data_IF_084956254242
#
_entry.id   IF_084956254242
#
_cell.length_a   1.000
_cell.length_b   1.000
_cell.length_c   1.000
_cell.angle_alpha   90.00
_cell.angle_beta   90.00
_cell.angle_gamma   90.00
#
_symmetry.space_group_name_H-M   'P 1'
#
loop_
_entity.id
_entity.type
_entity.pdbx_description
1 polymer ?
#
# COMPACT_ATOMS: atom_id res chain seq x y z
N UNK A 1 -2.40 -14.59 -19.84
CA UNK A 1 -3.08 -15.00 -18.43
C UNK A 1 -2.39 -14.07 -17.62
N UNK A 2 -1.15 -13.65 -17.33
CA UNK A 2 -0.61 -12.49 -16.26
C UNK A 2 -1.05 -11.94 -16.62
N UNK A 3 -0.82 -11.01 -17.63
CA UNK A 3 -1.75 -9.55 -17.90
C UNK A 3 -3.09 -9.29 -17.51
N UNK A 4 -4.20 -10.67 -17.49
CA UNK A 4 -4.85 -10.11 -16.81
C UNK A 4 -5.13 -9.89 -15.58
N UNK A 5 -4.46 -11.18 -14.99
CA UNK A 5 -3.95 -11.20 -13.36
C UNK A 5 -3.59 -8.92 -12.67
N UNK A 6 -2.74 -9.21 -13.73
CA UNK A 6 -2.09 -7.63 -13.37
C UNK A 6 -2.92 -6.17 -13.77
N UNK A 7 -3.83 -6.70 -14.62
CA UNK A 7 -4.43 -5.56 -15.01
C UNK A 7 -5.39 -5.48 -14.03
N UNK A 8 -6.20 -6.40 -13.41
CA UNK A 8 -7.42 -7.04 -12.68
C UNK A 8 -6.23 -6.38 -11.06
N UNK A 9 -5.20 -6.76 -10.63
CA UNK A 9 -4.57 -6.41 -9.44
C UNK A 9 -4.30 -4.41 -9.60
N UNK A 10 -4.35 -4.05 -11.09
CA UNK A 10 -5.00 -2.81 -10.62
C UNK A 10 -6.17 -1.93 -10.83
N UNK A 11 -6.97 -2.81 -11.88
CA UNK A 11 -8.02 -1.91 -11.74
C UNK A 11 -9.32 -2.02 -10.46
N UNK A 12 -9.12 -3.36 -10.39
CA UNK A 12 -10.25 -3.71 -8.88
C UNK A 12 -10.21 -2.80 -8.06
N UNK A 13 -8.60 -2.28 -6.97
CA UNK A 13 -8.86 -1.57 -5.84
C UNK A 13 -9.64 -0.50 -6.21
N UNK A 14 -9.44 0.56 -7.19
CA UNK A 14 -9.90 1.25 -7.50
C UNK A 14 -10.95 1.40 -8.24
N UNK A 15 -11.69 0.62 -8.31
CA UNK A 15 -13.15 0.18 -8.89
C UNK A 15 -13.79 0.43 -7.23
N UNK A 16 -12.98 -0.63 -6.10
CA UNK A 16 -14.07 -0.75 -4.43
C UNK A 16 -14.15 1.12 -4.14
N UNK A 17 -13.22 2.17 -4.64
CA UNK A 17 -13.49 3.39 -3.87
C UNK A 17 -14.78 3.86 -4.18
N UNK A 18 -15.51 3.27 -5.29
CA UNK A 18 -17.13 3.76 -5.46
C UNK A 18 -18.00 3.23 -4.63
N UNK A 19 -17.41 2.20 -3.55
CA UNK A 19 -18.42 2.39 -2.29
C UNK A 19 -18.24 3.26 -1.13
N UNK A 20 -17.29 3.93 -1.34
CA UNK A 20 -16.77 4.99 -0.40
C UNK A 20 -17.36 6.36 -0.68
N UNK A 21 -18.03 7.12 0.38
CA UNK A 21 -18.08 8.65 0.00
C UNK A 21 -16.71 9.18 -0.21
N UNK A 22 -17.18 10.27 -1.42
CA UNK A 22 -16.32 11.16 -1.72
C UNK A 22 -15.44 11.91 -0.29
N UNK A 23 -16.10 12.31 0.42
CA UNK A 23 -15.66 13.11 1.60
C UNK A 23 -14.66 12.48 2.37
N UNK A 24 -14.73 10.71 2.81
CA UNK A 24 -13.97 9.25 3.16
C UNK A 24 -12.88 9.84 1.78
N UNK A 25 -13.29 9.84 0.82
CA UNK A 25 -11.83 9.88 -0.14
C UNK A 25 -11.07 11.00 0.06
N UNK A 26 -11.26 11.97 0.33
CA UNK A 26 -10.92 13.35 0.05
C UNK A 26 -10.07 13.41 1.42
N UNK A 27 -10.39 12.99 2.78
CA UNK A 27 -9.87 12.79 3.79
C UNK A 27 -8.35 11.56 4.08
N UNK A 28 -8.91 10.79 3.51
CA UNK A 28 -7.76 9.93 3.85
C UNK A 28 -6.84 10.01 2.87
N UNK A 29 -6.96 10.77 1.16
CA UNK A 29 -6.23 10.67 0.02
C UNK A 29 -4.94 11.35 0.45
N UNK A 30 -4.73 12.41 1.45
CA UNK A 30 -3.16 12.36 1.57
C UNK A 30 -2.09 11.65 2.25
N UNK A 31 -3.13 10.79 2.95
CA UNK A 31 -1.92 9.64 3.86
C UNK A 31 -1.71 8.80 2.86
N UNK A 32 -2.72 8.11 1.75
CA UNK A 32 -2.73 7.86 0.70
C UNK A 32 -1.33 7.39 -0.32
N UNK A 33 -1.93 9.02 -0.85
CA UNK A 33 -0.24 9.60 -1.27
C UNK A 33 1.31 9.46 -0.48
N UNK A 34 0.95 10.10 0.80
CA UNK A 34 2.24 9.59 1.38
C UNK A 34 3.20 8.27 1.58
N UNK A 35 1.57 6.72 1.70
CA UNK A 35 2.02 5.86 1.30
C UNK A 35 2.98 5.38 0.53
N UNK A 36 2.23 5.81 -0.60
CA UNK A 36 2.69 6.04 -2.12
C UNK A 36 4.17 6.21 -2.28
N UNK A 37 4.26 7.70 -1.89
CA UNK A 37 5.68 8.04 -2.00
C UNK A 37 6.61 7.01 -1.17
N UNK A 38 6.32 6.17 0.02
CA UNK A 38 7.40 5.90 0.70
C UNK A 38 7.43 4.20 0.12
N UNK A 39 6.25 3.68 -0.44
CA UNK A 39 6.18 1.98 -1.24
C UNK A 39 6.94 2.87 -2.54
N UNK A 40 7.33 3.69 -3.10
CA UNK A 40 8.02 4.05 -3.85
C UNK A 40 9.26 3.86 -3.65
N UNK A 41 9.54 4.47 -3.00
CA UNK A 41 11.00 5.07 -2.40
C UNK A 41 11.50 3.39 -1.84
N UNK A 42 10.71 2.67 -1.20
CA UNK A 42 11.23 1.06 -0.86
C UNK A 42 11.52 0.41 -2.38
N UNK A 43 10.61 0.65 -2.97
CA UNK A 43 10.37 -0.17 -4.16
C UNK A 43 12.36 0.05 -5.17
N UNK A 44 12.46 1.26 -5.73
CA UNK A 44 13.45 1.77 -5.68
C UNK A 44 14.73 0.91 -5.24
N UNK A 45 14.64 1.43 -3.82
CA UNK A 45 15.48 0.56 -2.93
C UNK A 45 15.79 -1.10 -2.89
N UNK A 46 14.55 -1.72 -3.24
CA UNK A 46 14.17 -3.57 -3.36
C UNK A 46 14.97 -3.53 -4.83
N UNK A 47 14.90 -2.68 -5.66
CA UNK A 47 15.42 -2.96 -6.99
C UNK A 47 17.05 -2.99 -6.80
N UNK A 48 18.06 -1.75 -6.25
CA UNK A 48 18.60 -1.34 -6.47
C UNK A 48 19.51 -2.54 -5.37
N UNK A 49 19.27 -2.78 -4.52
CA UNK A 49 19.95 -3.95 -2.92
C UNK A 49 19.33 -5.19 -3.46
N UNK A 50 18.60 -5.49 -4.74
CA UNK A 50 18.32 -6.83 -5.00
C UNK A 50 17.32 -8.07 -4.02
N UNK A 51 16.47 -6.78 -3.16
CA UNK A 51 15.69 -7.49 -2.17
C UNK A 51 14.51 -8.31 -2.88
N UNK A 52 14.29 -7.61 -4.14
CA UNK A 52 13.10 -8.38 -4.66
C UNK A 52 12.76 -7.30 -6.16
N UNK A 53 12.80 -8.49 -7.40
CA UNK A 53 12.44 -7.27 -8.54
C UNK A 53 10.93 -8.19 -9.14
N UNK A 54 10.05 -7.47 -10.04
CA UNK A 54 9.18 -7.61 -10.92
C UNK A 54 10.09 -7.91 -11.82
N UNK A 55 9.15 -8.95 -12.69
CA UNK A 55 9.67 -9.66 -13.83
C UNK A 55 8.39 -9.05 -15.26
N UNK A 56 7.31 -8.98 -14.79
CA UNK A 56 6.58 -8.14 -15.33
C UNK A 56 5.42 -7.68 -15.07
N UNK A 57 4.83 -6.62 -15.49
CA UNK A 57 4.50 -5.60 -14.96
C UNK A 57 3.56 -4.99 -15.85
N UNK A 58 2.80 -3.34 -16.02
CA UNK A 58 1.73 -3.17 -16.74
C UNK A 58 2.83 -2.67 -17.93
N UNK A 59 3.80 -2.14 -17.43
CA UNK A 59 4.37 -1.35 -19.17
C UNK A 59 6.07 -1.29 -18.63
N UNK A 60 6.71 -1.58 -19.80
CA UNK A 60 8.12 -1.66 -19.37
C UNK A 60 8.98 -0.80 -18.76
N UNK A 61 8.33 0.23 -18.15
CA UNK A 61 8.97 1.44 -17.56
C UNK A 61 9.29 1.11 -15.77
N UNK A 62 7.76 0.53 -15.60
CA UNK A 62 6.83 0.39 -14.07
C UNK A 62 8.16 -0.56 -13.64
N UNK A 63 8.97 -1.51 -14.13
CA UNK A 63 9.35 -2.52 -13.25
C UNK A 63 10.00 -2.38 -11.89
N UNK A 64 10.70 -1.03 -11.48
CA UNK A 64 11.00 -0.32 -10.69
C UNK A 64 10.01 -0.64 -9.26
N UNK A 65 8.96 0.29 -9.32
CA UNK A 65 7.25 0.92 -8.76
C UNK A 65 6.45 0.30 -9.82
N UNK A 66 5.74 -0.90 -9.76
CA UNK A 66 4.66 -1.31 -10.55
C UNK A 66 3.33 -0.63 -10.05
N UNK A 67 2.38 -0.19 -11.01
CA UNK A 67 2.16 0.45 -10.81
C UNK A 67 0.78 -0.22 -10.29
N UNK A 68 0.23 -1.37 -10.27
CA UNK A 68 -0.15 -2.61 -9.87
C UNK A 68 -0.25 -2.76 -8.37
N UNK A 69 1.03 -2.30 -7.65
CA UNK A 69 0.80 -2.82 -6.55
C UNK A 69 1.26 -1.39 -5.92
N UNK A 70 2.01 -0.58 -5.74
CA UNK A 70 2.27 0.84 -5.28
C UNK A 70 1.18 1.81 -5.28
N UNK A 71 0.60 2.13 -6.66
CA UNK A 71 -0.21 3.34 -6.87
C UNK A 71 -1.43 2.72 -7.03
N UNK A 72 -1.89 1.15 -6.58
CA UNK A 72 -3.44 0.87 -6.88
C UNK A 72 -3.79 0.33 -5.24
N UNK A 73 -3.29 -1.35 -5.57
CA UNK A 73 -3.20 -2.10 -4.01
C UNK A 73 -3.08 -1.32 -2.80
N UNK A 74 -1.81 -0.92 -2.75
CA UNK A 74 -0.75 0.13 -1.45
C UNK A 74 -1.77 1.34 -1.12
N UNK A 75 -1.87 2.20 -2.29
CA UNK A 75 -2.30 3.46 -2.32
C UNK A 75 -4.10 3.20 -1.84
N UNK A 76 -4.70 2.23 -2.72
CA UNK A 76 -6.08 2.02 -2.39
C UNK A 76 -6.58 1.16 -0.79
N UNK A 77 -5.84 0.43 -0.67
CA UNK A 77 -5.66 -0.29 0.68
C UNK A 77 -5.42 0.15 1.62
N UNK A 78 -4.25 1.91 1.32
CA UNK A 78 -4.34 2.50 2.96
C UNK A 78 -5.35 3.22 3.05
N UNK A 79 -6.26 3.89 1.87
CA UNK A 79 -7.86 4.46 2.17
C UNK A 79 -8.78 3.54 2.77
N UNK A 80 -8.63 2.31 2.93
CA UNK A 80 -10.08 1.64 3.18
C UNK A 80 -9.47 1.00 4.72
N UNK A 81 -8.25 1.16 4.94
CA UNK A 81 -7.31 0.66 6.30
C UNK A 81 -8.10 1.92 7.08
N UNK A 82 -7.32 3.19 6.67
CA UNK A 82 -7.82 4.56 7.30
C UNK A 82 -9.20 4.52 7.20
N UNK A 83 -10.10 4.79 6.45
CA UNK A 83 -11.66 4.57 6.34
C UNK A 83 -12.12 3.39 7.61
N UNK A 84 -11.73 2.36 8.26
CA UNK A 84 -12.37 1.52 9.02
C UNK A 84 -11.39 1.32 10.38
N UNK A 85 -10.44 2.00 10.39
CA UNK A 85 -9.31 2.18 11.55
C UNK A 85 -9.19 3.34 12.19
N UNK A 86 -9.29 4.57 11.67
CA UNK A 86 -8.77 6.05 12.25
C UNK A 86 -9.32 6.01 13.79
N UNK A 87 -8.26 6.99 14.07
CA UNK A 87 -8.18 6.65 15.62
C UNK A 87 -8.84 5.88 16.57
N UNK A 88 -8.44 4.84 16.17
CA UNK A 88 -8.25 3.34 17.29
C UNK A 88 -7.05 2.54 16.73
N UNK A 89 -6.35 3.50 17.41
CA UNK A 89 -4.88 3.10 17.10
C UNK A 89 -4.70 1.47 16.88
N UNK A 90 -4.62 0.54 18.28
CA UNK A 90 -4.58 -0.69 18.46
C UNK A 90 -5.13 -1.68 17.47
N UNK A 91 -6.51 -0.92 16.82
CA UNK A 91 -7.01 -1.66 15.60
C UNK A 91 -6.57 -1.42 14.24
N UNK A 92 -6.19 -0.11 14.02
CA UNK A 92 -5.10 0.51 13.37
C UNK A 92 -4.09 -0.40 12.85
N UNK A 93 -3.16 -1.37 13.62
CA UNK A 93 -2.40 -1.57 13.92
C UNK A 93 -1.86 -3.11 13.86
N UNK A 94 -3.27 -3.59 14.22
CA UNK A 94 -3.82 -5.17 14.34
C UNK A 94 -4.20 -5.16 12.65
N UNK A 95 -5.10 -4.30 12.41
CA UNK A 95 -5.46 -4.30 11.00
C UNK A 95 -4.82 -4.74 9.70
N UNK A 96 -3.50 -3.60 9.86
CA UNK A 96 -2.30 -3.08 8.95
C UNK A 96 -1.66 -4.37 8.80
N UNK A 97 -1.01 -5.00 10.31
CA UNK A 97 -0.45 -6.22 10.42
C UNK A 97 -0.67 -7.88 10.04
N UNK A 98 -2.36 -7.80 9.72
CA UNK A 98 -2.88 -8.57 9.42
C UNK A 98 -2.84 -8.44 7.82
N UNK A 99 -3.00 -7.46 7.13
CA UNK A 99 -2.26 -6.97 5.62
C UNK A 99 -1.60 -7.26 5.35
N UNK A 100 -0.30 -7.06 5.91
CA UNK A 100 1.55 -7.25 6.05
C UNK A 100 0.84 -8.81 5.42
N UNK A 101 0.80 -9.48 6.28
CA UNK A 101 0.88 -11.14 6.29
C UNK A 101 0.12 -11.63 5.69
N UNK A 102 -0.97 -11.29 4.92
CA UNK A 102 -1.83 -11.07 4.18
C UNK A 102 -0.73 -11.61 2.83
N UNK A 103 -0.38 -10.34 2.69
CA UNK A 103 0.27 -9.47 1.28
C UNK A 103 1.38 -10.35 1.36
N UNK A 104 2.49 -10.60 2.10
CA UNK A 104 3.70 -11.48 2.35
C UNK A 104 3.43 -12.89 2.34
N UNK A 105 2.43 -13.19 3.18
CA UNK A 105 2.82 -14.98 3.37
C UNK A 105 1.34 -15.65 1.82
N UNK A 106 0.75 -14.80 1.25
CA UNK A 106 -0.61 -15.00 0.40
C UNK A 106 0.05 -14.36 -1.03
N UNK A 107 -0.37 -13.13 -1.19
CA UNK A 107 -0.57 -12.37 -2.48
C UNK A 107 1.21 -12.55 -3.14
N UNK A 108 1.95 -12.51 -2.21
CA UNK A 108 3.89 -12.29 -3.16
C UNK A 108 3.87 -13.57 -3.50
N UNK A 109 3.92 -14.87 -2.32
CA UNK A 109 3.81 -16.50 -3.35
C UNK A 109 2.96 -16.44 -4.45
N UNK A 110 1.38 -16.22 -4.28
CA UNK A 110 1.19 -16.19 -5.80
C UNK A 110 2.05 -15.64 -6.70
N UNK A 111 2.42 -14.45 -6.47
CA UNK A 111 3.04 -13.31 -7.66
C UNK A 111 4.89 -14.28 -8.12
N UNK A 112 5.03 -14.44 -7.00
CA UNK A 112 6.36 -15.63 -7.42
C UNK A 112 6.50 -16.58 -8.42
N UNK A 113 4.98 -17.75 -7.80
CA UNK A 113 4.26 -18.69 -8.47
C UNK A 113 4.03 -18.37 -10.08
N UNK A 114 3.12 -17.22 -10.28
CA UNK A 114 3.11 -16.67 -11.48
C UNK A 114 4.07 -16.19 -12.46
N UNK A 115 5.20 -16.22 -11.91
CA UNK A 115 6.95 -16.07 -12.03
C UNK A 115 6.87 -13.91 -12.40
N UNK A 116 5.99 -13.69 -11.89
CA UNK A 116 5.42 -12.01 -11.87
C UNK A 116 6.71 -11.32 -11.53
N UNK A 117 7.04 -11.67 -10.06
CA UNK A 117 7.69 -11.30 -8.63
C UNK A 117 9.18 -12.01 -8.84
N UNK A 118 10.43 -11.77 -8.38
CA UNK A 118 11.20 -12.45 -8.06
C UNK A 118 11.65 -12.01 -6.45
N UNK A 119 11.79 -13.08 -5.36
CA UNK A 119 12.75 -12.33 -4.05
C UNK A 119 13.43 -12.90 -4.26
N UNK A 120 14.41 -11.98 -2.99
CA UNK A 120 15.88 -11.70 -3.19
C UNK A 120 15.95 -11.89 -1.86
N UNK A 121 17.05 -11.29 -0.99
CA UNK A 121 18.10 -11.09 -0.06
C UNK A 121 16.84 -10.72 0.96
N UNK A 122 15.72 -9.89 0.96
CA UNK A 122 14.89 -9.16 1.95
C UNK A 122 13.92 -10.01 2.84
N UNK A 123 14.57 -10.48 3.81
CA UNK A 123 13.41 -11.44 4.49
C UNK A 123 12.03 -10.83 4.89
N UNK A 124 11.45 -11.82 5.33
CA UNK A 124 10.08 -11.83 5.91
C UNK A 124 10.04 -10.79 7.01
N UNK A 125 11.12 -11.08 8.47
CA UNK A 125 10.62 -10.62 9.33
C UNK A 125 11.34 -9.11 8.76
N UNK A 126 12.31 -8.60 8.37
CA UNK A 126 12.70 -7.18 7.84
C UNK A 126 11.75 -6.68 6.99
N UNK A 127 10.70 -7.30 5.90
CA UNK A 127 9.79 -6.10 5.50
C UNK A 127 8.56 -6.14 6.60
N UNK A 128 8.39 -6.80 7.59
CA UNK A 128 6.76 -6.50 8.61
C UNK A 128 7.71 -5.62 9.54
N UNK A 129 8.78 -5.12 9.82
CA UNK A 129 9.40 -3.95 10.58
C UNK A 129 9.31 -2.79 9.77
N UNK A 130 9.81 -3.07 8.36
CA UNK A 130 10.03 -2.18 7.70
C UNK A 130 8.19 -1.43 7.16
N UNK A 131 6.97 -1.97 6.78
CA UNK A 131 5.59 -2.40 7.13
C UNK A 131 5.49 -1.51 8.14
N UNK A 132 5.68 -2.34 9.26
CA UNK A 132 4.92 -1.71 10.74
C UNK A 132 5.56 -0.15 11.05
N UNK A 133 6.56 -0.15 10.67
CA UNK A 133 7.36 1.54 11.10
C UNK A 133 6.67 2.45 9.96
N UNK A 134 6.33 1.84 8.59
CA UNK A 134 5.70 3.21 8.44
C UNK A 134 4.02 3.11 8.19
N UNK A 135 3.49 1.76 8.80
CA UNK A 135 2.09 2.17 9.10
C UNK A 135 1.95 3.02 10.79
N UNK A 136 3.04 3.00 11.59
CA UNK A 136 3.26 4.15 12.51
C UNK A 136 2.96 5.36 11.70
N UNK A 137 4.29 5.96 11.03
CA UNK A 137 4.57 6.69 10.40
C UNK A 137 3.36 7.37 9.92
N UNK A 138 2.66 6.91 8.70
CA UNK A 138 1.11 7.10 8.19
C UNK A 138 0.55 7.45 9.78
N UNK A 139 -0.24 6.42 10.46
CA UNK A 139 -0.81 6.94 11.48
C UNK A 139 -0.62 8.58 11.95
N UNK A 140 0.28 8.86 12.18
CA UNK A 140 1.18 10.15 12.90
C UNK A 140 0.43 11.35 11.98
N UNK A 141 0.90 10.52 10.97
CA UNK A 141 0.87 11.98 9.74
C UNK A 141 -0.90 11.86 9.86
N UNK A 142 -1.31 11.16 9.49
CA UNK A 142 -3.17 10.78 9.18
C UNK A 142 -3.48 12.32 10.53
N UNK A 143 -3.38 11.65 11.99
CA UNK A 143 -3.47 12.59 12.82
C UNK A 143 -3.01 14.17 12.58
N UNK A 144 -1.99 14.31 12.55
CA UNK A 144 -1.13 15.91 12.05
C UNK A 144 -2.37 16.27 11.13
N UNK A 145 -2.80 15.60 9.71
CA UNK A 145 -3.34 16.29 8.58
C UNK A 145 -5.18 16.41 9.73
N UNK A 146 -5.52 15.52 10.43
CA UNK A 146 -6.98 15.75 11.04
C UNK A 146 -7.06 16.95 12.08
N UNK A 147 -6.03 17.38 12.08
CA UNK A 147 -6.02 19.01 13.28
C UNK A 147 -6.53 20.30 12.05
N UNK A 148 -6.10 19.88 10.66
CA UNK A 148 -6.72 20.89 9.92
C UNK A 148 -8.08 20.86 10.01
N UNK A 149 -8.63 19.54 9.83
CA UNK A 149 -10.49 19.61 9.68
C UNK A 149 -11.21 20.05 10.92
N UNK A 150 -10.16 19.28 11.91
CA UNK A 150 -11.14 20.12 12.96
C UNK A 150 -11.18 21.31 13.87
N UNK A 151 -10.08 22.05 13.12
CA UNK A 151 -10.46 23.47 13.04
C UNK A 151 -10.64 24.16 12.35
N UNK A 152 -11.54 23.84 11.32
CA UNK A 152 -12.42 24.02 10.47
C UNK A 152 -14.14 24.22 10.84
N UNK A 153 -14.04 23.14 11.39
CA UNK A 153 -15.65 22.72 12.10
C UNK A 153 -16.05 23.71 13.25
N UNK A 154 -14.90 24.41 13.98
CA UNK A 154 -14.96 25.16 15.00
C UNK A 154 -15.06 26.62 14.51
N UNK A 155 -14.82 27.18 13.12
CA UNK A 155 -14.61 28.90 12.44
C UNK A 155 -16.22 28.84 12.17
#
# INVERSE_FOLDING_TARGET
>A
MVKLVIWSLFIIPWITLIFLDRSAIRRYMPVALLATVFNTILAQMAWSYNWWKFKETLFSWDKIAPLFTVYSIFLVGTIWIFYFTFRKFWVYIMVNLIIDLFYGMGLIKILNKLEIRESGSFTPLKNLLAMTILAVILYLYQLWQEDIFDKEKVK
#
